data_IF_350955741988
#
_entry.id   IF_350955741988
#
_cell.length_a   1.000
_cell.length_b   1.000
_cell.length_c   1.000
_cell.angle_alpha   90.00
_cell.angle_beta   90.00
_cell.angle_gamma   90.00
#
_symmetry.space_group_name_H-M   'P 1'
#
loop_
_entity.id
_entity.type
_entity.pdbx_description
1 polymer ?
#
# COMPACT_ATOMS: atom_id res chain seq x y z
N UNK A 1 -75.69 2.86 2.50
CA UNK A 1 -74.80 1.87 3.10
C UNK A 1 -73.48 1.64 2.31
N UNK A 2 -72.38 1.41 3.27
CA UNK A 2 -70.99 1.08 2.40
C UNK A 2 -69.88 2.04 2.10
N UNK A 3 -69.06 2.73 3.19
CA UNK A 3 -67.78 3.22 3.75
C UNK A 3 -66.93 2.28 2.74
N UNK A 4 -65.73 3.41 2.73
CA UNK A 4 -64.31 2.74 2.60
C UNK A 4 -63.67 3.89 2.11
N UNK A 5 -62.99 4.59 3.10
CA UNK A 5 -61.53 4.09 3.84
C UNK A 5 -60.36 4.27 2.57
N UNK A 6 -59.99 5.31 2.85
CA UNK A 6 -58.79 6.19 3.72
C UNK A 6 -57.30 5.37 3.04
N UNK A 7 -56.21 6.56 2.44
CA UNK A 7 -55.15 6.88 2.84
C UNK A 7 -54.26 5.44 1.80
N UNK A 8 -53.90 5.52 0.81
CA UNK A 8 -52.85 5.08 0.30
C UNK A 8 -51.50 6.19 -0.37
N UNK A 9 -51.45 7.47 0.17
CA UNK A 9 -50.48 8.26 -0.21
C UNK A 9 -48.97 8.20 0.43
N UNK A 10 -48.94 7.35 1.88
CA UNK A 10 -47.95 7.19 2.20
C UNK A 10 -46.51 6.25 2.49
N UNK A 11 -46.78 5.36 1.36
CA UNK A 11 -45.66 4.27 1.20
C UNK A 11 -44.36 4.33 0.27
N UNK A 12 -44.66 5.58 -0.63
CA UNK A 12 -43.73 5.52 -1.20
C UNK A 12 -42.51 6.44 -0.72
N UNK A 13 -42.25 7.04 0.34
CA UNK A 13 -41.45 8.11 0.10
C UNK A 13 -40.28 7.65 1.23
N UNK A 14 -40.57 6.78 2.08
CA UNK A 14 -40.23 5.73 3.17
C UNK A 14 -39.18 5.32 2.40
N UNK A 15 -39.25 4.66 1.29
CA UNK A 15 -38.18 3.41 0.88
C UNK A 15 -37.29 4.22 0.39
N UNK A 16 -37.14 5.31 -0.49
CA UNK A 16 -36.31 6.33 -1.09
C UNK A 16 -35.37 7.01 -0.11
N UNK A 17 -35.57 7.21 1.15
CA UNK A 17 -34.90 7.54 2.19
C UNK A 17 -34.14 6.61 2.78
N UNK A 18 -34.59 5.45 3.04
CA UNK A 18 -34.01 4.48 3.87
C UNK A 18 -32.81 4.40 2.84
N UNK A 19 -33.14 4.07 1.39
CA UNK A 19 -32.00 3.73 0.49
C UNK A 19 -30.93 4.17 0.27
N UNK A 20 -31.08 5.80 0.18
CA UNK A 20 -30.31 6.94 0.84
C UNK A 20 -29.28 6.91 1.71
N UNK A 21 -29.96 6.98 2.45
CA UNK A 21 -29.26 6.46 4.44
C UNK A 21 -28.32 5.56 4.29
N UNK A 22 -28.47 4.28 3.64
CA UNK A 22 -28.07 3.39 3.50
C UNK A 22 -26.67 3.22 2.25
N UNK A 23 -26.94 4.18 1.56
CA UNK A 23 -26.06 4.33 0.22
C UNK A 23 -24.73 5.18 1.16
N UNK A 24 -25.81 6.54 1.94
CA UNK A 24 -24.53 7.13 2.31
C UNK A 24 -23.39 6.68 3.46
N UNK A 25 -24.38 5.21 4.33
CA UNK A 25 -23.86 5.11 5.47
C UNK A 25 -22.37 4.43 4.86
N UNK A 26 -23.19 3.21 3.43
CA UNK A 26 -22.00 2.53 2.78
C UNK A 26 -20.76 3.54 2.37
N UNK A 27 -20.89 4.50 1.85
CA UNK A 27 -20.14 5.58 0.96
C UNK A 27 -19.19 5.89 2.26
N UNK A 28 -19.50 6.49 3.18
CA UNK A 28 -18.96 6.16 4.79
C UNK A 28 -18.01 5.40 5.04
N UNK A 29 -18.05 4.55 5.05
CA UNK A 29 -17.62 3.02 5.82
C UNK A 29 -16.12 2.57 4.83
N UNK A 30 -16.70 3.22 3.41
CA UNK A 30 -15.68 3.25 2.43
C UNK A 30 -14.31 4.14 2.35
N UNK A 31 -14.68 5.20 3.14
CA UNK A 31 -13.87 6.17 3.57
C UNK A 31 -12.86 5.25 5.00
N UNK A 32 -12.36 4.53 5.35
CA UNK A 32 -11.74 4.50 6.06
C UNK A 32 -10.51 5.34 6.07
N UNK A 33 -10.83 6.46 6.96
CA UNK A 33 -9.76 7.74 7.85
C UNK A 33 -8.40 6.57 7.72
N UNK A 34 -7.61 6.11 6.52
CA UNK A 34 -6.64 6.00 6.32
C UNK A 34 -5.34 6.98 6.27
N UNK A 35 -4.65 7.21 7.68
CA UNK A 35 -3.41 8.01 7.50
C UNK A 35 -2.83 8.25 6.00
N UNK A 36 -3.27 9.67 6.14
CA UNK A 36 -2.86 9.89 4.25
C UNK A 36 -1.05 10.14 4.63
N UNK A 37 -0.13 9.18 4.01
CA UNK A 37 1.34 9.52 3.92
C UNK A 37 1.42 10.92 2.99
N UNK A 38 2.63 11.39 4.03
CA UNK A 38 3.24 12.87 2.61
C UNK A 38 4.61 11.91 2.53
N UNK A 39 5.07 12.61 1.24
CA UNK A 39 5.96 12.72 0.86
C UNK A 39 7.53 12.13 1.90
N UNK A 40 7.18 13.44 2.81
CA UNK A 40 8.07 13.37 3.72
C UNK A 40 8.67 11.75 4.69
N UNK A 41 7.34 11.37 4.50
CA UNK A 41 7.33 10.12 6.05
C UNK A 41 7.96 8.73 4.61
N UNK A 42 8.10 9.01 3.71
CA UNK A 42 8.62 8.26 2.56
C UNK A 42 10.23 8.04 2.27
N UNK A 43 10.77 9.79 1.72
CA UNK A 43 11.61 9.71 1.40
C UNK A 43 12.82 9.46 1.97
N UNK A 44 13.91 8.72 1.52
CA UNK A 44 15.06 8.54 2.62
C UNK A 44 15.64 7.27 1.90
N UNK A 45 16.07 7.28 3.18
CA UNK A 45 16.93 6.09 3.39
C UNK A 45 15.90 4.90 4.28
N UNK A 46 15.69 3.78 4.23
CA UNK A 46 14.88 3.16 4.91
C UNK A 46 15.98 1.52 5.03
N UNK A 47 16.59 1.18 6.27
CA UNK A 47 17.50 -0.05 6.10
C UNK A 47 16.46 -1.24 6.85
N UNK A 48 16.85 -2.05 6.26
CA UNK A 48 16.02 -3.50 6.89
C UNK A 48 16.76 -4.26 7.83
N UNK A 49 16.01 -5.33 8.53
CA UNK A 49 17.14 -6.00 9.69
C UNK A 49 17.55 -7.38 9.14
N UNK A 50 17.47 -7.19 7.49
CA UNK A 50 18.06 -8.70 6.89
C UNK A 50 19.47 -8.03 6.60
N UNK A 51 19.72 -6.28 6.44
CA UNK A 51 20.76 -5.87 5.94
C UNK A 51 20.18 -5.01 4.39
N UNK A 52 18.97 -5.92 3.96
CA UNK A 52 18.48 -5.12 2.78
C UNK A 52 18.12 -3.44 3.05
N UNK A 53 18.22 -2.49 2.03
CA UNK A 53 18.20 -0.98 1.74
C UNK A 53 17.36 -0.40 0.43
N UNK A 54 16.04 0.20 1.21
CA UNK A 54 15.76 1.02 0.29
C UNK A 54 16.01 2.11 0.30
N UNK A 55 16.47 3.39 -1.23
CA UNK A 55 16.58 4.57 -1.39
C UNK A 55 15.70 5.43 -2.17
N UNK A 56 14.41 6.15 -1.50
CA UNK A 56 13.06 6.70 -2.48
C UNK A 56 14.08 8.36 -2.29
N UNK A 57 13.61 8.75 -3.29
CA UNK A 57 14.51 10.19 -3.44
C UNK A 57 12.67 10.95 -4.44
N UNK A 58 12.26 12.18 -3.97
CA UNK A 58 11.55 13.30 -3.97
C UNK A 58 10.99 12.99 -5.41
N UNK A 59 11.73 12.86 -6.50
CA UNK A 59 11.60 12.77 -7.99
C UNK A 59 11.14 11.52 -8.52
N UNK A 60 10.93 10.67 -7.35
CA UNK A 60 9.69 9.18 -7.50
C UNK A 60 10.62 8.07 -8.00
N UNK A 61 12.10 8.24 -8.09
CA UNK A 61 13.24 7.26 -8.14
C UNK A 61 13.31 6.96 -6.76
N UNK A 62 14.09 5.18 -7.11
CA UNK A 62 14.37 4.52 -6.15
C UNK A 62 14.90 3.73 -6.25
N UNK A 63 16.31 3.13 -5.52
CA UNK A 63 17.20 2.13 -5.12
C UNK A 63 16.45 1.36 -4.44
N UNK A 64 16.88 -0.05 -4.91
CA UNK A 64 16.61 -0.96 -3.96
C UNK A 64 17.88 -1.96 -4.00
N UNK A 65 18.03 -2.66 -2.85
CA UNK A 65 19.01 -3.66 -2.41
C UNK A 65 19.22 -4.36 -1.51
N UNK A 66 19.35 -5.62 -2.24
CA UNK A 66 18.99 -6.69 -1.28
C UNK A 66 17.36 -7.31 -1.28
N UNK A 67 16.27 -6.65 -1.87
CA UNK A 67 15.24 -6.88 -1.54
C UNK A 67 14.74 -8.30 -2.24
N UNK A 68 13.98 -9.28 -1.06
CA UNK A 68 13.23 -10.43 -1.54
C UNK A 68 12.62 -10.18 -2.91
N UNK A 69 12.32 -11.06 -3.86
CA UNK A 69 11.84 -10.69 -4.68
C UNK A 69 10.24 -11.11 -5.23
N UNK A 70 9.36 -11.03 -5.52
CA UNK A 70 7.86 -11.31 -4.91
C UNK A 70 7.16 -12.46 -6.08
N UNK A 71 8.10 -12.91 -6.79
CA UNK A 71 8.03 -14.65 -7.36
C UNK A 71 8.81 -14.78 -8.22
N UNK A 72 8.83 -16.05 -9.18
CA UNK A 72 9.48 -16.53 -9.82
C UNK A 72 9.12 -15.66 -11.41
N UNK A 73 8.25 -15.04 -12.01
CA UNK A 73 8.23 -13.91 -13.00
C UNK A 73 9.01 -12.93 -13.01
N UNK A 74 9.37 -12.85 -12.05
CA UNK A 74 10.48 -11.67 -11.33
C UNK A 74 11.83 -11.18 -11.46
N UNK A 75 12.13 -13.10 -12.26
CA UNK A 75 13.46 -13.20 -12.59
C UNK A 75 14.42 -14.06 -11.94
N UNK A 76 13.57 -15.01 -10.80
CA UNK A 76 13.94 -15.76 -10.07
C UNK A 76 15.33 -16.63 -11.01
N UNK A 77 16.51 -16.55 -10.21
CA UNK A 77 17.83 -17.84 -10.44
C UNK A 77 17.62 -18.69 -9.56
N UNK A 78 17.08 -19.47 -9.60
CA UNK A 78 17.07 -21.00 -8.83
C UNK A 78 18.50 -20.92 -7.04
N UNK A 79 19.41 -20.01 -7.77
CA UNK A 79 20.54 -19.75 -7.28
C UNK A 79 19.78 -18.69 -5.87
N UNK A 80 21.01 -19.07 -4.40
CA UNK A 80 20.61 -18.19 -3.17
C UNK A 80 20.79 -17.01 -3.50
N UNK A 81 21.33 -16.83 -4.64
CA UNK A 81 22.21 -15.00 -4.96
C UNK A 81 20.95 -14.66 -5.93
N UNK A 82 20.05 -15.15 -6.33
CA UNK A 82 18.99 -14.57 -7.20
C UNK A 82 17.93 -15.19 -6.90
N UNK A 83 17.76 -14.90 -5.37
CA UNK A 83 16.32 -14.59 -4.72
C UNK A 83 16.44 -12.78 -4.27
N UNK A 84 17.32 -11.90 -4.42
CA UNK A 84 16.98 -10.81 -4.31
C UNK A 84 16.92 -9.95 -5.28
N UNK A 85 16.83 -8.73 -5.25
CA UNK A 85 16.71 -7.83 -6.49
C UNK A 85 17.47 -6.30 -5.84
N UNK A 86 18.80 -6.12 -6.65
CA UNK A 86 19.84 -4.84 -6.22
C UNK A 86 19.01 -4.10 -7.58
N UNK A 87 18.93 -2.85 -7.51
CA UNK A 87 18.90 -2.26 -8.77
C UNK A 87 18.08 -0.40 -8.97
N UNK A 88 17.60 0.25 -9.85
CA UNK A 88 17.03 0.82 -9.71
C UNK A 88 15.42 0.27 -9.76
N UNK A 89 14.55 1.37 -9.39
CA UNK A 89 13.54 1.62 -9.07
C UNK A 89 12.46 2.88 -9.49
N UNK A 90 11.32 2.86 -9.90
CA UNK A 90 10.36 3.75 -9.33
C UNK A 90 9.34 3.69 -8.75
N UNK A 91 9.11 4.84 -7.69
CA UNK A 91 8.15 4.77 -6.77
C UNK A 91 6.46 5.40 -6.71
N UNK A 92 5.47 5.15 -6.29
CA UNK A 92 4.30 5.56 -5.71
C UNK A 92 3.87 5.05 -4.57
N UNK A 93 2.93 6.31 -4.09
CA UNK A 93 1.85 5.87 -2.69
C UNK A 93 0.80 4.99 -3.46
N UNK A 94 0.83 3.86 -2.54
CA UNK A 94 -0.18 2.93 -3.57
C UNK A 94 0.03 1.76 -2.05
N UNK A 95 -1.85 1.19 -1.76
CA UNK A 95 -1.35 0.17 -0.83
C UNK A 95 -1.88 -1.14 -1.50
N UNK A 96 -0.92 -1.88 -0.58
CA UNK A 96 -1.11 -3.75 -0.96
C UNK A 96 -2.55 -3.59 -0.73
N UNK A 97 -3.27 -4.70 -1.23
CA UNK A 97 -4.56 -4.90 -0.59
C UNK A 97 -4.76 -5.33 0.89
N UNK A 98 -5.78 -4.99 1.23
CA UNK A 98 -6.00 -4.99 2.46
C UNK A 98 -4.85 -4.53 3.83
N UNK A 99 -4.04 -3.98 3.56
CA UNK A 99 -2.99 -3.40 4.37
C UNK A 99 -2.89 -1.69 4.67
N UNK A 100 -2.66 -1.29 5.10
CA UNK A 100 -2.31 0.44 5.50
C UNK A 100 -1.50 1.05 4.75
N UNK A 101 -1.38 2.49 4.53
CA UNK A 101 -0.90 3.00 3.40
C UNK A 101 0.63 2.79 3.29
N UNK A 102 1.00 2.76 2.12
CA UNK A 102 2.33 2.43 1.85
C UNK A 102 2.72 2.95 0.41
N UNK A 103 4.03 2.14 -0.26
CA UNK A 103 4.65 3.03 -1.42
C UNK A 103 5.29 1.45 -2.20
N UNK A 104 4.69 1.30 -3.54
CA UNK A 104 4.49 0.62 -4.60
C UNK A 104 5.78 1.17 -5.45
N UNK A 105 7.17 0.04 -5.50
CA UNK A 105 8.17 0.02 -6.20
C UNK A 105 7.43 -0.33 -7.71
N UNK A 106 8.20 -0.23 -8.90
CA UNK A 106 8.22 -0.87 -10.19
C UNK A 106 9.28 -0.68 -10.31
N UNK A 107 9.64 -1.86 -11.02
CA UNK A 107 11.16 -2.41 -11.73
C UNK A 107 11.05 -3.20 -12.58
N UNK A 108 12.27 -3.38 -13.57
CA UNK A 108 12.35 -4.29 -14.77
C UNK A 108 13.15 -5.29 -14.19
N UNK A 109 12.20 -6.87 -13.49
CA UNK A 109 13.34 -8.03 -13.61
C UNK A 109 13.96 -8.57 -14.36
N UNK A 110 15.68 -8.43 -14.19
CA UNK A 110 16.68 -8.47 -14.26
C UNK A 110 16.88 -9.68 -15.92
N UNK A 111 16.36 -10.80 -15.18
CA UNK A 111 16.18 -12.08 -15.88
C UNK A 111 15.49 -11.73 -17.03
N UNK A 112 14.18 -11.23 -16.78
CA UNK A 112 12.57 -11.71 -17.80
C UNK A 112 12.74 -10.79 -18.61
N UNK A 113 13.06 -9.25 -18.37
CA UNK A 113 12.72 -8.11 -18.42
C UNK A 113 11.27 -7.37 -18.30
N UNK A 114 10.73 -8.79 -17.55
CA UNK A 114 9.14 -8.21 -17.11
C UNK A 114 9.31 -7.38 -16.60
N UNK A 115 7.98 -6.30 -16.29
CA UNK A 115 7.67 -5.43 -15.19
C UNK A 115 7.31 -6.10 -13.81
N UNK A 116 7.97 -5.75 -12.72
CA UNK A 116 7.44 -6.35 -11.05
C UNK A 116 7.36 -5.07 -10.01
N UNK A 117 6.54 -6.01 -9.22
CA UNK A 117 5.99 -4.53 -8.09
C UNK A 117 6.37 -5.25 -6.98
N UNK A 118 6.40 -4.48 -5.98
CA UNK A 118 7.37 -4.85 -4.52
C UNK A 118 6.13 -3.33 -3.62
N UNK A 119 6.23 -3.74 -2.60
CA UNK A 119 5.11 -2.70 -1.42
C UNK A 119 5.75 -2.71 -0.41
N UNK A 120 6.17 -1.37 -0.06
CA UNK A 120 6.80 -0.89 1.24
C UNK A 120 5.03 -0.97 2.04
N UNK A 121 4.71 -1.52 2.74
CA UNK A 121 3.67 -1.20 3.91
C UNK A 121 4.25 0.07 5.06
N UNK A 122 3.85 1.13 5.09
CA UNK A 122 4.26 1.77 6.18
C UNK A 122 3.51 2.30 7.23
N UNK A 123 4.24 2.07 8.33
CA UNK A 123 3.30 2.63 9.79
C UNK A 123 3.72 3.66 10.57
N UNK A 124 3.60 4.82 11.15
CA UNK A 124 3.68 5.76 12.21
C UNK A 124 4.15 4.78 13.34
N UNK A 125 4.88 5.06 14.10
CA UNK A 125 5.12 4.35 15.53
C UNK A 125 5.58 5.23 16.61
N UNK A 126 5.50 5.60 17.60
CA UNK A 126 6.28 6.47 18.84
C UNK A 126 7.45 6.48 18.91
N UNK A 127 8.31 5.57 18.18
CA UNK A 127 9.66 5.82 17.95
C UNK A 127 9.92 6.17 16.57
N UNK A 128 9.55 6.43 15.51
CA UNK A 128 9.20 7.11 14.14
C UNK A 128 8.71 6.22 13.42
N UNK A 129 9.17 6.11 11.57
CA UNK A 129 8.11 5.64 10.93
C UNK A 129 9.09 4.16 10.42
N UNK A 130 8.10 2.91 10.53
CA UNK A 130 8.61 1.71 10.09
C UNK A 130 7.72 1.67 9.05
N UNK A 131 8.17 0.55 8.49
CA UNK A 131 7.80 -0.40 7.41
C UNK A 131 8.37 -1.93 6.99
N UNK A 132 7.44 -2.55 6.19
CA UNK A 132 7.58 -3.97 6.07
C UNK A 132 7.16 -3.83 4.49
N UNK A 133 8.18 -5.68 3.95
CA UNK A 133 7.78 -5.96 2.76
C UNK A 133 6.52 -6.81 2.87
N UNK A 134 5.66 -6.99 2.44
CA UNK A 134 5.03 -8.49 2.63
C UNK A 134 5.27 -9.64 1.89
N UNK A 135 6.26 -9.72 1.56
CA UNK A 135 7.00 -10.87 0.29
C UNK A 135 7.98 -11.28 1.56
N UNK A 136 8.62 -10.60 2.28
CA UNK A 136 10.16 -10.78 2.91
C UNK A 136 9.74 -11.41 3.50
N UNK A 137 10.91 -12.76 4.76
CA UNK A 137 10.44 -13.55 5.36
C UNK A 137 9.77 -13.06 6.45
N UNK A 138 9.18 -13.72 7.14
CA UNK A 138 8.28 -12.69 8.58
C UNK A 138 9.46 -12.38 9.32
N UNK A 139 9.25 -11.20 9.81
CA UNK A 139 10.55 -10.69 10.84
C UNK A 139 11.16 -9.49 10.16
N UNK A 140 11.70 -9.38 8.72
CA UNK A 140 12.29 -8.61 8.26
C UNK A 140 11.70 -7.02 8.36
N UNK A 141 11.52 -6.12 9.09
CA UNK A 141 11.75 -4.61 9.42
C UNK A 141 11.95 -4.10 8.61
N UNK A 142 11.69 -2.53 7.88
CA UNK A 142 12.59 -1.55 7.77
C UNK A 142 12.63 -0.45 8.69
N UNK A 143 13.31 0.11 8.88
CA UNK A 143 13.48 1.62 9.69
C UNK A 143 13.76 2.55 8.52
N UNK A 144 13.10 3.59 8.89
CA UNK A 144 13.55 4.73 8.19
C UNK A 144 14.62 5.61 8.85
N UNK A 145 16.02 6.09 8.86
CA UNK A 145 17.14 6.51 8.90
C UNK A 145 17.19 7.70 9.18
N UNK A 146 17.01 8.52 10.16
CA UNK A 146 16.93 10.06 10.58
C UNK A 146 18.43 10.58 9.73
N UNK A 147 17.88 10.88 8.83
CA UNK A 147 18.50 12.20 7.71
C UNK A 147 20.17 11.31 7.45
N UNK A 148 19.91 11.83 6.08
CA UNK A 148 21.56 12.84 5.58
C UNK A 148 20.65 13.58 4.37
N UNK A 149 19.99 14.33 3.97
CA UNK A 149 19.53 15.16 2.59
C UNK A 149 20.94 16.27 2.64
N UNK A 150 22.03 15.61 2.01
CA UNK A 150 23.62 16.32 1.96
C UNK A 150 23.30 17.28 0.68
#
# INVERSE_FOLDING_TARGET
MNIGWRLTLGGVIGATALFVTLMAAFRLEAGRDGEQLAITDVVGVWQGSDGGRLTLRSDGSANLERVTRPGPECGQSTDAAGRSYTGPATWVFDTYPDENPGVRFDYQGPATAKPCKVYLVVSHQQDGTRGFLPQDPPGVRYVRSAGQES
#
